data_IF_779119943961
#
_entry.id   IF_779119943961
#
_cell.length_a   1.000
_cell.length_b   1.000
_cell.length_c   1.000
_cell.angle_alpha   90.00
_cell.angle_beta   90.00
_cell.angle_gamma   90.00
#
_symmetry.space_group_name_H-M   'P 1'
#
loop_
_entity.id
_entity.type
_entity.pdbx_description
1 polymer ?
#
# COMPACT_ATOMS: atom_id res chain seq x y z
N UNK A 1 -4.01 35.77 -3.49
CA UNK A 1 -5.10 35.14 -2.90
C UNK A 1 -4.53 33.53 -2.62
N UNK A 2 -4.03 33.10 -1.49
CA UNK A 2 -3.37 31.86 -1.17
C UNK A 2 -4.42 30.73 -1.42
N UNK A 3 -4.39 29.85 -2.64
CA UNK A 3 -5.16 28.52 -2.95
C UNK A 3 -4.39 27.67 -1.52
N UNK A 4 -5.16 27.52 -0.86
CA UNK A 4 -4.53 26.74 -0.07
C UNK A 4 -4.19 24.85 -0.67
N UNK A 5 -2.81 25.18 -0.45
CA UNK A 5 -2.66 23.82 -0.96
C UNK A 5 -2.78 22.71 -0.37
N UNK A 6 -3.13 21.75 -1.56
CA UNK A 6 -3.60 20.11 -1.26
C UNK A 6 -2.33 19.80 -0.41
N UNK A 7 -2.13 19.57 1.00
CA UNK A 7 -1.23 18.60 1.41
C UNK A 7 -1.55 17.30 1.50
N UNK A 8 -0.49 15.88 1.40
CA UNK A 8 -0.35 14.34 1.09
C UNK A 8 -1.47 14.30 2.42
N UNK A 9 -2.25 13.47 2.00
CA UNK A 9 -2.55 12.52 3.35
C UNK A 9 -2.08 11.65 4.02
N UNK A 10 -1.75 10.99 5.22
CA UNK A 10 -0.96 10.47 6.02
C UNK A 10 -1.77 8.96 6.14
N UNK A 11 -0.68 8.04 5.40
CA UNK A 11 -0.86 6.62 5.08
C UNK A 11 -0.12 5.68 5.86
N UNK A 12 -0.53 4.80 7.21
CA UNK A 12 0.30 4.48 8.53
C UNK A 12 0.30 3.00 7.27
N UNK A 13 1.63 3.31 6.88
CA UNK A 13 2.59 1.72 6.54
C UNK A 13 2.18 0.67 7.43
N UNK A 14 1.57 -0.60 6.88
CA UNK A 14 1.21 -1.51 7.96
C UNK A 14 0.87 -0.81 9.60
N UNK A 15 -0.10 0.01 9.15
CA UNK A 15 -0.45 0.81 10.32
C UNK A 15 0.91 1.76 10.87
N UNK A 16 1.05 2.03 12.28
CA UNK A 16 1.95 3.29 13.26
C UNK A 16 3.08 2.26 13.02
N UNK A 17 3.96 1.40 12.22
CA UNK A 17 4.76 0.14 12.17
C UNK A 17 5.63 0.72 13.15
N UNK A 18 6.21 1.80 13.20
CA UNK A 18 7.67 2.44 13.74
C UNK A 18 7.28 1.87 15.48
N UNK A 19 6.11 2.65 15.56
CA UNK A 19 5.77 2.43 17.02
C UNK A 19 5.01 1.30 17.70
N UNK A 20 4.48 0.40 17.07
CA UNK A 20 3.42 -0.87 17.29
C UNK A 20 4.02 -1.73 16.10
N UNK A 21 3.55 -3.75 16.85
CA UNK A 21 4.41 -4.46 15.63
C UNK A 21 3.27 -4.08 14.27
N UNK A 22 3.79 -4.50 13.22
CA UNK A 22 3.57 -4.22 11.72
C UNK A 22 2.51 -4.81 11.38
N UNK A 23 0.96 -4.68 10.90
CA UNK A 23 0.54 -5.34 10.34
C UNK A 23 -0.79 -6.08 11.32
N UNK A 24 -0.96 -5.25 12.64
CA UNK A 24 -1.06 -5.47 13.69
C UNK A 24 -2.71 -4.85 13.78
N UNK A 25 -3.74 -4.98 14.81
CA UNK A 25 -4.69 -4.01 14.95
C UNK A 25 -4.55 -2.89 15.52
N UNK A 26 -3.68 -3.11 16.48
CA UNK A 26 -2.96 -2.00 17.67
C UNK A 26 -2.23 -1.03 16.65
N UNK A 27 -2.04 -1.36 15.31
CA UNK A 27 -0.83 -0.72 14.99
C UNK A 27 -1.88 0.37 13.62
N UNK A 28 -2.86 -0.45 13.23
CA UNK A 28 -4.14 0.32 12.34
C UNK A 28 -4.36 1.03 13.50
N UNK A 29 -5.07 0.96 14.64
CA UNK A 29 -5.31 1.59 15.27
C UNK A 29 -4.87 2.93 15.82
N UNK A 30 -3.42 2.70 16.06
CA UNK A 30 -2.75 3.60 16.20
C UNK A 30 -2.66 4.60 15.47
N UNK A 31 -2.44 4.25 14.11
CA UNK A 31 -2.23 4.84 12.97
C UNK A 31 -3.75 6.28 13.03
N UNK A 32 -5.03 5.15 13.10
CA UNK A 32 -6.39 5.95 12.83
C UNK A 32 -6.23 6.99 13.95
N UNK A 33 -5.54 6.58 15.09
CA UNK A 33 -6.18 7.63 16.14
C UNK A 33 -4.56 8.95 16.13
N UNK A 34 -3.71 8.80 15.88
CA UNK A 34 -3.28 10.03 15.08
C UNK A 34 -3.66 10.52 14.37
N UNK A 35 -4.48 10.12 13.56
CA UNK A 35 -5.75 11.20 12.30
C UNK A 35 -4.97 10.76 11.16
N UNK A 36 -4.31 9.56 10.51
CA UNK A 36 -3.94 9.35 9.47
C UNK A 36 -5.57 8.90 8.46
N UNK A 37 -5.39 9.19 7.25
CA UNK A 37 -6.58 9.44 6.57
C UNK A 37 -6.69 7.95 5.96
N UNK A 38 -5.73 7.37 6.23
CA UNK A 38 -5.81 5.87 5.46
C UNK A 38 -4.72 4.90 6.38
N UNK A 39 -4.84 3.59 6.34
CA UNK A 39 -3.78 2.40 6.66
C UNK A 39 -3.72 1.73 5.19
N UNK A 40 -2.32 1.25 5.67
CA UNK A 40 -2.21 -0.10 4.55
C UNK A 40 -1.57 -1.11 5.16
N UNK A 41 -1.81 -2.36 4.38
CA UNK A 41 -1.36 -3.45 4.77
C UNK A 41 -1.35 -4.24 3.54
N UNK A 42 -0.68 -5.54 3.77
CA UNK A 42 -0.15 -6.53 2.95
C UNK A 42 -1.32 -7.95 3.14
N UNK A 43 -1.30 -8.34 2.13
CA UNK A 43 -2.61 -9.55 2.15
C UNK A 43 -2.01 -10.82 1.50
N UNK A 44 -2.26 -11.99 2.53
CA UNK A 44 -1.62 -13.62 2.25
C UNK A 44 -2.86 -14.44 2.57
N UNK A 45 -3.24 -15.15 2.13
CA UNK A 45 -4.21 -16.83 2.00
C UNK A 45 -3.27 -17.93 2.50
N UNK A 46 -3.86 -18.09 3.81
CA UNK A 46 -3.64 -19.23 4.46
C UNK A 46 -3.96 -20.53 3.63
N UNK A 47 -3.57 -21.74 3.76
CA UNK A 47 -3.72 -22.77 3.52
C UNK A 47 -4.98 -23.74 3.69
N UNK A 48 -6.58 -23.02 4.51
CA UNK A 48 -7.51 -23.05 4.52
C UNK A 48 -8.65 -22.10 3.90
N UNK A 49 -7.57 -20.97 3.53
CA UNK A 49 -8.77 -19.48 2.66
C UNK A 49 -9.43 -18.52 3.90
N UNK A 50 -8.16 -18.13 4.60
CA UNK A 50 -8.10 -17.65 5.58
C UNK A 50 -7.31 -16.51 5.54
N UNK A 51 -7.97 -14.98 4.82
CA UNK A 51 -6.86 -13.77 4.17
C UNK A 51 -6.57 -13.55 5.38
N UNK A 52 -5.02 -13.40 5.65
CA UNK A 52 -4.47 -12.56 6.61
C UNK A 52 -3.47 -11.25 6.64
N UNK A 53 -3.84 -10.36 7.35
CA UNK A 53 -2.42 -9.12 7.14
C UNK A 53 -1.12 -9.33 7.65
N UNK A 54 -0.49 -9.52 6.22
CA UNK A 54 1.15 -10.31 6.80
C UNK A 54 2.30 -9.70 5.67
N UNK A 55 3.22 -8.70 5.43
CA UNK A 55 3.96 -8.79 5.16
C UNK A 55 4.83 -9.70 4.26
N UNK A 56 5.78 -10.52 4.66
CA UNK A 56 6.36 -11.71 4.18
C UNK A 56 5.68 -13.19 4.00
N UNK A 57 6.01 -13.58 2.68
CA UNK A 57 4.88 -15.07 2.19
C UNK A 57 5.47 -15.91 3.64
N UNK A 58 6.48 -15.44 4.83
CA UNK A 58 7.18 -16.21 5.72
C UNK A 58 7.20 -15.70 7.37
N UNK A 59 6.49 -16.55 8.19
CA UNK A 59 6.61 -16.15 9.09
C UNK A 59 7.55 -15.40 10.54
N UNK A 60 8.72 -16.13 10.34
CA UNK A 60 9.73 -15.58 11.22
C UNK A 60 10.53 -14.71 10.65
N UNK A 61 10.16 -13.52 10.30
CA UNK A 61 10.82 -11.94 10.81
C UNK A 61 10.03 -11.44 11.79
N UNK A 62 8.88 -11.87 11.71
CA UNK A 62 8.22 -11.03 13.02
C UNK A 62 7.06 -11.49 14.10
N UNK A 63 7.46 -12.84 13.55
CA UNK A 63 6.31 -13.70 14.71
C UNK A 63 7.08 -14.77 15.43
N UNK A 64 6.15 -15.52 16.66
CA UNK A 64 7.09 -16.51 16.89
C UNK A 64 7.26 -17.72 16.39
N UNK A 65 6.04 -17.79 15.26
CA UNK A 65 6.40 -18.93 14.38
C UNK A 65 7.35 -19.14 13.21
N UNK A 66 7.18 -20.10 12.43
CA UNK A 66 7.96 -20.62 10.98
C UNK A 66 7.43 -21.03 9.96
N UNK A 67 8.22 -20.60 8.84
CA UNK A 67 7.04 -21.62 7.67
C UNK A 67 6.03 -20.68 6.87
N UNK A 68 6.28 -20.94 5.76
CA UNK A 68 5.09 -20.04 4.63
C UNK A 68 3.36 -20.00 4.85
N UNK A 69 2.91 -19.16 4.57
CA UNK A 69 1.74 -18.57 5.34
C UNK A 69 0.99 -19.56 4.31
N UNK A 70 0.96 -19.89 2.76
CA UNK A 70 0.26 -20.59 2.04
C UNK A 70 0.24 -21.85 1.98
N UNK A 71 1.08 -22.59 3.11
CA UNK A 71 1.29 -23.61 3.66
C UNK A 71 1.03 -24.20 4.63
N UNK A 72 0.22 -23.20 5.55
CA UNK A 72 -0.07 -23.81 6.84
C UNK A 72 -1.02 -23.22 6.88
N UNK A 73 -2.51 -23.97 7.57
CA UNK A 73 -3.57 -23.96 8.20
C UNK A 73 -3.40 -22.52 9.33
N UNK A 74 -4.65 -22.08 9.04
CA UNK A 74 -5.06 -21.05 10.30
C UNK A 74 -5.94 -21.41 11.48
N UNK A 75 -6.67 -21.93 11.21
CA UNK A 75 -7.35 -23.02 12.10
C UNK A 75 -6.64 -24.57 12.57
N UNK A 76 -7.29 -24.39 14.40
CA UNK A 76 -6.79 -26.01 14.60
C UNK A 76 -5.71 -25.32 16.07
N UNK A 77 -5.00 -26.61 16.74
CA UNK A 77 -4.40 -27.27 17.31
C UNK A 77 -3.34 -26.09 17.58
N UNK A 78 -2.62 -26.27 15.93
CA UNK A 78 -0.94 -25.58 15.44
C UNK A 78 -1.40 -24.64 14.53
N UNK A 79 -2.76 -24.18 14.89
CA UNK A 79 -3.51 -23.03 13.49
C UNK A 79 -2.16 -21.94 14.02
N UNK A 80 -2.02 -21.03 12.58
CA UNK A 80 -1.54 -19.80 12.73
C UNK A 80 -2.37 -18.69 13.59
N UNK A 81 -3.88 -18.76 14.03
CA UNK A 81 -4.66 -18.08 15.07
C UNK A 81 -3.90 -18.01 16.28
N UNK A 82 -2.58 -19.36 16.60
CA UNK A 82 -2.40 -19.14 17.85
C UNK A 82 -0.95 -18.53 17.81
N UNK A 83 -0.22 -17.94 16.55
CA UNK A 83 0.76 -17.52 16.56
C UNK A 83 0.73 -15.69 17.07
N UNK A 84 1.92 -15.35 17.58
CA UNK A 84 2.32 -13.80 18.24
C UNK A 84 3.41 -13.62 17.53
N UNK A 85 2.92 -11.72 17.43
CA UNK A 85 4.49 -10.96 17.26
C UNK A 85 5.57 -11.03 18.05
N UNK A 86 6.76 -10.77 17.24
CA UNK A 86 7.55 -10.56 18.38
C UNK A 86 7.60 -8.97 19.17
N UNK A 87 7.63 -8.23 18.45
CA UNK A 87 7.71 -6.97 18.69
C UNK A 87 6.15 -6.50 19.75
N UNK A 88 6.29 -5.61 20.93
CA UNK A 88 5.70 -5.52 21.91
C UNK A 88 4.26 -4.26 21.52
N UNK A 89 2.95 -4.48 21.52
CA UNK A 89 2.47 -5.20 22.40
C UNK A 89 2.35 -6.79 21.46
N UNK A 90 2.37 -7.76 22.53
CA UNK A 90 2.47 -9.07 21.40
C UNK A 90 0.87 -9.35 21.11
N UNK A 91 0.84 -9.67 19.90
CA UNK A 91 -0.58 -10.06 19.73
C UNK A 91 -1.04 -11.21 18.11
N UNK A 92 -2.01 -11.47 18.43
CA UNK A 92 -2.06 -12.17 16.98
C UNK A 92 -2.10 -11.24 15.88
N UNK A 93 -1.80 -11.99 14.53
CA UNK A 93 -1.97 -11.61 13.11
C UNK A 93 -3.61 -11.34 12.55
N UNK A 94 -3.82 -9.90 12.22
CA UNK A 94 -5.42 -9.68 12.07
C UNK A 94 -5.82 -10.60 10.71
N UNK A 95 -6.90 -10.49 10.85
CA UNK A 95 -7.38 -11.11 9.65
C UNK A 95 -8.14 -10.07 8.82
N UNK A 96 -8.32 -10.16 7.48
CA UNK A 96 -8.74 -9.23 6.48
C UNK A 96 -10.56 -8.66 7.13
N UNK A 97 -10.76 -10.28 7.56
CA UNK A 97 -11.49 -10.01 8.34
C UNK A 97 -12.13 -9.04 9.16
N UNK A 98 -11.06 -9.29 10.31
CA UNK A 98 -11.13 -8.06 11.78
C UNK A 98 -10.62 -6.85 11.06
N UNK A 99 -9.84 -6.81 10.16
CA UNK A 99 -9.58 -5.12 9.29
C UNK A 99 -10.63 -4.58 9.26
N UNK A 100 -11.58 -5.61 8.36
CA UNK A 100 -12.83 -5.03 7.63
C UNK A 100 -13.94 -4.87 8.85
N UNK A 101 -13.73 -4.95 9.56
CA UNK A 101 -14.38 -5.18 10.83
C UNK A 101 -13.90 -3.40 11.59
N UNK A 102 -12.92 -3.47 11.78
CA UNK A 102 -12.08 -2.26 12.64
C UNK A 102 -12.89 -1.12 11.46
N UNK A 103 -12.24 -1.20 10.05
CA UNK A 103 -12.60 -0.20 9.17
C UNK A 103 -14.26 0.76 9.32
N UNK A 104 -15.43 -0.66 8.97
CA UNK A 104 -16.88 -0.73 9.70
C UNK A 104 -17.41 0.03 10.80
N UNK A 105 -16.78 0.04 11.81
CA UNK A 105 -16.86 0.82 12.57
C UNK A 105 -16.86 2.43 12.87
N UNK A 106 -18.15 3.03 13.03
CA UNK A 106 -18.62 4.10 13.06
C UNK A 106 -17.82 5.13 12.94
N UNK A 107 -16.56 5.08 13.82
CA UNK A 107 -15.72 6.51 14.12
C UNK A 107 -14.67 6.38 13.28
N UNK A 108 -14.62 5.29 12.42
CA UNK A 108 -13.68 4.51 11.46
C UNK A 108 -14.08 4.65 9.74
N UNK A 109 -15.40 5.46 10.13
CA UNK A 109 -15.87 5.64 8.01
C UNK A 109 -15.40 6.30 7.41
N UNK A 110 -14.22 7.10 7.79
CA UNK A 110 -13.24 8.10 6.94
C UNK A 110 -12.49 7.57 6.74
N UNK A 111 -11.78 5.79 7.58
CA UNK A 111 -10.50 5.59 7.24
C UNK A 111 -10.54 4.99 5.49
N UNK A 112 -9.30 5.19 5.08
CA UNK A 112 -9.12 4.78 3.70
C UNK A 112 -8.14 2.91 4.09
N UNK A 113 -8.24 2.32 3.16
CA UNK A 113 -7.53 0.90 3.06
C UNK A 113 -6.97 0.92 1.90
N UNK A 114 -5.31 0.87 1.78
CA UNK A 114 -4.56 0.38 0.42
C UNK A 114 -4.19 -1.47 1.07
N UNK A 115 -4.71 -1.98 0.13
CA UNK A 115 -4.36 -3.19 0.26
C UNK A 115 -2.94 -3.60 -0.54
N UNK A 116 -1.96 -4.13 -0.32
CA UNK A 116 -0.60 -4.70 -0.66
C UNK A 116 -0.99 -5.84 -1.10
N UNK A 117 -1.14 -6.21 -2.62
CA UNK A 117 -1.83 -7.52 -3.14
C UNK A 117 0.10 -8.30 -3.25
N UNK A 118 0.11 -9.17 -2.44
CA UNK A 118 1.48 -9.48 -2.66
C UNK A 118 1.26 -10.64 -3.96
N UNK A 119 2.49 -10.80 -4.67
CA UNK A 119 2.46 -11.42 -5.95
C UNK A 119 2.52 -12.61 -5.64
N UNK A 120 2.44 -13.40 -4.40
CA UNK A 120 2.77 -15.32 -4.25
C UNK A 120 1.46 -15.64 -4.58
N UNK A 121 -0.04 -14.83 -4.14
CA UNK A 121 -1.25 -14.91 -4.27
C UNK A 121 -1.97 -15.64 -5.74
N UNK A 122 -2.96 -16.75 -5.37
CA UNK A 122 -3.54 -16.61 -6.86
C UNK A 122 -4.29 -15.33 -6.62
N UNK A 123 -5.07 -14.92 -7.96
CA UNK A 123 -5.38 -13.56 -8.00
C UNK A 123 -7.16 -14.21 -7.80
N UNK A 124 -7.37 -14.63 -8.53
CA UNK A 124 -8.71 -15.52 -8.53
C UNK A 124 -9.29 -15.55 -7.23
N UNK A 125 -8.43 -16.97 -6.57
CA UNK A 125 -8.98 -17.51 -5.06
C UNK A 125 -8.72 -16.23 -3.94
N UNK A 126 -7.87 -15.42 -3.73
CA UNK A 126 -7.51 -14.28 -3.30
C UNK A 126 -8.87 -13.32 -3.22
N UNK A 127 -9.20 -12.84 -4.40
CA UNK A 127 -10.48 -11.86 -4.55
C UNK A 127 -11.81 -12.53 -4.56
N UNK A 128 -11.67 -13.53 -4.63
CA UNK A 128 -13.41 -14.17 -4.04
C UNK A 128 -13.18 -14.30 -2.69
N UNK A 129 -12.03 -14.30 -2.08
CA UNK A 129 -12.47 -14.56 -0.71
C UNK A 129 -12.36 -12.90 -0.11
N UNK A 130 -11.65 -12.39 -0.50
CA UNK A 130 -11.87 -10.66 -0.49
C UNK A 130 -13.37 -10.35 -0.75
N UNK A 131 -14.03 -10.89 -1.92
CA UNK A 131 -15.39 -10.43 -2.32
C UNK A 131 -16.08 -10.74 -1.21
N UNK A 132 -16.13 -12.00 -0.95
CA UNK A 132 -17.36 -13.16 0.11
C UNK A 132 -17.08 -12.20 1.31
N UNK A 133 -15.84 -11.60 1.85
CA UNK A 133 -15.27 -10.65 3.27
C UNK A 133 -16.25 -9.31 3.31
N UNK A 134 -16.11 -8.69 1.94
CA UNK A 134 -16.95 -7.06 1.87
C UNK A 134 -18.06 -6.95 1.88
N UNK A 135 -18.24 -8.12 0.76
CA UNK A 135 -20.13 -8.37 0.45
C UNK A 135 -21.06 -8.69 1.70
N UNK A 136 -20.12 -8.95 2.62
CA UNK A 136 -21.09 -9.80 3.41
C UNK A 136 -21.50 -8.34 4.80
N UNK A 137 -20.96 -7.42 4.20
CA UNK A 137 -20.91 -6.16 5.25
C UNK A 137 -22.40 -5.27 4.60
N UNK A 138 -23.22 -5.00 5.92
CA UNK A 138 -23.90 -3.39 4.98
C UNK A 138 -23.20 -2.44 4.15
N UNK A 139 -24.39 -2.26 3.42
CA UNK A 139 -24.14 -1.31 2.73
C UNK A 139 -22.16 -0.72 1.62
N UNK A 140 -21.81 -2.40 1.65
CA UNK A 140 -20.41 -2.17 1.34
C UNK A 140 -20.07 -1.71 -0.11
N UNK A 141 -21.18 -1.36 -0.58
CA UNK A 141 -20.58 -0.96 -2.34
C UNK A 141 -20.76 0.81 -1.78
N UNK A 142 -21.11 1.18 -1.15
CA UNK A 142 -21.39 2.80 -0.88
C UNK A 142 -19.99 3.39 0.14
N UNK A 143 -20.37 2.44 1.52
CA UNK A 143 -19.48 2.47 2.90
C UNK A 143 -18.28 1.77 2.58
N UNK A 144 -18.06 0.93 2.36
CA UNK A 144 -16.58 -0.09 1.85
C UNK A 144 -15.53 -0.22 0.98
N UNK A 145 -16.10 -0.64 0.07
CA UNK A 145 -15.47 -1.25 -1.12
C UNK A 145 -14.80 0.42 -1.58
N UNK A 146 -15.50 1.52 -2.21
CA UNK A 146 -15.01 2.48 -2.10
C UNK A 146 -13.30 3.09 -1.71
N UNK A 147 -13.22 2.27 -0.48
CA UNK A 147 -12.81 3.24 0.77
C UNK A 147 -11.55 1.86 0.01
N UNK A 148 -11.21 0.98 -0.39
CA UNK A 148 -10.33 -0.13 -0.61
C UNK A 148 -10.19 0.10 -1.89
N UNK A 149 -8.66 0.11 -1.52
CA UNK A 149 -7.57 0.47 -2.98
C UNK A 149 -6.52 -0.78 -2.97
N UNK A 150 -7.06 -1.67 -4.18
CA UNK A 150 -5.78 -2.70 -4.30
C UNK A 150 -4.24 -2.47 -4.51
N UNK A 151 -3.36 -2.22 -4.23
CA UNK A 151 -2.39 -2.42 -4.61
C UNK A 151 -1.62 -3.28 -5.10
N UNK A 152 -1.70 -3.52 -6.59
CA UNK A 152 -1.45 -4.56 -7.83
C UNK A 152 -0.12 -4.42 -8.43
N UNK A 153 1.07 -5.46 -7.81
CA UNK A 153 1.93 -5.49 -8.33
C UNK A 153 2.34 -5.85 -9.39
N UNK A 154 1.08 -7.07 -10.18
CA UNK A 154 1.84 -7.45 -11.13
C UNK A 154 0.32 -7.36 -12.29
N UNK A 155 0.56 -7.09 -13.81
CA UNK A 155 -0.75 -6.99 -14.68
C UNK A 155 -1.46 -7.96 -14.41
N UNK A 156 -1.41 -9.63 -14.17
CA UNK A 156 -1.97 -10.54 -14.05
C UNK A 156 -3.45 -10.17 -12.67
N UNK A 157 -3.53 -9.62 -11.57
CA UNK A 157 -4.36 -9.45 -10.65
C UNK A 157 -5.19 -8.75 -11.53
N UNK A 158 -5.13 -7.58 -12.81
CA UNK A 158 -6.44 -6.64 -13.28
C UNK A 158 -7.03 -6.86 -13.65
N UNK A 159 -7.50 -8.03 -14.69
CA UNK A 159 -8.70 -9.07 -14.68
C UNK A 159 -9.62 -9.21 -13.68
N UNK A 160 -8.72 -9.78 -12.69
CA UNK A 160 -9.36 -10.69 -11.23
C UNK A 160 -9.56 -9.57 -10.71
N UNK A 161 -9.11 -8.11 -10.42
CA UNK A 161 -9.88 -7.03 -9.40
C UNK A 161 -10.44 -6.65 -9.98
N UNK A 162 -10.97 -6.44 -11.42
CA UNK A 162 -12.18 -5.93 -12.44
C UNK A 162 -12.86 -6.68 -12.03
N UNK A 163 -13.12 -8.16 -12.60
CA UNK A 163 -14.61 -8.95 -12.60
C UNK A 163 -14.60 -8.84 -10.97
N UNK A 164 -13.91 -8.96 -10.06
CA UNK A 164 -14.34 -9.69 -8.81
C UNK A 164 -14.69 -9.09 -7.54
N UNK A 165 -13.60 -7.62 -7.37
CA UNK A 165 -13.88 -6.45 -6.45
C UNK A 165 -14.11 -5.10 -7.73
N UNK A 166 -15.38 -5.31 -8.49
CA UNK A 166 -15.31 -3.83 -9.60
C UNK A 166 -15.73 -2.52 -8.41
N UNK A 167 -16.37 -2.37 -7.64
CA UNK A 167 -16.15 -1.22 -6.95
C UNK A 167 -14.66 -0.89 -5.81
N UNK A 168 -14.22 -1.79 -5.69
CA UNK A 168 -12.79 -1.30 -5.42
C UNK A 168 -12.09 -0.61 -5.97
N UNK A 169 -11.36 0.34 -5.19
CA UNK A 169 -10.68 1.06 -6.15
C UNK A 169 -8.77 0.37 -6.05
N UNK A 170 -8.02 0.95 -7.45
CA UNK A 170 -7.38 0.08 -8.10
C UNK A 170 -6.00 1.05 -8.32
N UNK A 171 -4.79 0.49 -7.87
CA UNK A 171 -3.14 1.27 -8.24
C UNK A 171 -2.25 0.20 -8.41
N UNK A 172 -1.21 0.79 -9.04
CA UNK A 172 -0.06 0.27 -9.47
C UNK A 172 0.77 0.20 -8.20
N UNK A 173 1.09 -0.52 -7.49
CA UNK A 173 2.36 -0.47 -6.19
C UNK A 173 3.74 -0.73 -7.08
N UNK A 174 4.82 -0.63 -7.19
CA UNK A 174 6.02 -1.16 -7.60
C UNK A 174 7.04 0.31 -7.96
N UNK A 175 8.20 -0.26 -8.40
CA UNK A 175 9.47 0.34 -8.27
C UNK A 175 9.67 0.85 -9.57
N UNK A 176 8.89 0.59 -10.96
CA UNK A 176 9.52 0.30 -12.83
C UNK A 176 7.85 1.55 -12.99
N UNK A 177 8.61 2.85 -12.97
CA UNK A 177 7.82 3.54 -14.00
C UNK A 177 7.25 3.51 -15.36
N UNK A 178 7.96 2.03 -16.26
CA UNK A 178 8.15 1.65 -17.14
C UNK A 178 6.90 0.89 -17.04
N UNK A 179 6.75 0.01 -15.99
CA UNK A 179 5.59 -1.02 -16.03
C UNK A 179 4.27 0.05 -15.86
N UNK A 180 3.90 0.77 -14.95
CA UNK A 180 3.27 1.93 -14.46
C UNK A 180 2.74 2.40 -15.75
N UNK A 181 3.48 2.85 -16.50
CA UNK A 181 2.89 3.76 -17.81
C UNK A 181 2.31 2.55 -18.94
N UNK A 182 3.10 1.25 -19.14
CA UNK A 182 2.71 0.32 -19.75
C UNK A 182 1.76 -0.80 -20.04
N UNK A 183 1.41 -1.16 -18.74
CA UNK A 183 0.50 -2.27 -17.96
C UNK A 183 -0.70 -1.51 -16.85
N UNK A 184 -0.45 -0.88 -16.60
CA UNK A 184 -1.48 -0.23 -15.41
C UNK A 184 -1.72 1.27 -15.50
N UNK A 185 -1.68 2.25 -16.70
CA UNK A 185 -1.74 3.51 -16.56
C UNK A 185 -3.83 3.76 -17.11
N UNK A 186 -4.36 2.56 -17.83
CA UNK A 186 -5.61 2.55 -18.34
C UNK A 186 -6.52 2.40 -16.94
N UNK A 187 -5.91 1.46 -16.30
CA UNK A 187 -6.48 0.68 -15.35
C UNK A 187 -6.64 1.34 -13.89
N UNK A 188 -5.41 1.95 -13.56
CA UNK A 188 -5.13 2.63 -11.93
C UNK A 188 -5.65 3.98 -12.24
N UNK A 189 -6.00 4.74 -10.99
CA UNK A 189 -6.48 5.81 -10.81
C UNK A 189 -4.58 6.67 -9.73
N UNK A 190 -4.32 6.06 -9.46
CA UNK A 190 -3.35 5.67 -8.49
C UNK A 190 -2.15 5.23 -8.37
N UNK A 191 -1.01 5.58 -8.63
CA UNK A 191 0.33 4.56 -8.51
C UNK A 191 0.82 5.08 -7.47
N UNK A 192 1.05 3.72 -6.27
CA UNK A 192 2.17 3.95 -5.00
C UNK A 192 3.69 3.29 -5.68
N UNK A 193 4.26 4.20 -5.61
CA UNK A 193 5.37 4.39 -5.99
C UNK A 193 7.00 4.27 -4.88
N UNK A 194 8.14 3.69 -5.03
CA UNK A 194 8.97 3.50 -3.85
C UNK A 194 9.54 5.11 -4.21
N UNK A 195 9.89 5.62 -3.83
CA UNK A 195 10.23 7.61 -3.02
C UNK A 195 11.44 7.85 -3.91
N UNK A 196 12.34 6.51 -3.87
CA UNK A 196 13.66 6.84 -4.57
C UNK A 196 13.38 6.90 -6.33
N UNK A 197 12.49 6.45 -6.65
CA UNK A 197 12.42 6.11 -8.36
C UNK A 197 11.77 7.34 -8.82
N UNK A 198 10.78 8.08 -7.87
CA UNK A 198 10.25 9.37 -8.34
C UNK A 198 11.62 10.43 -7.92
N UNK A 199 12.32 10.60 -7.54
CA UNK A 199 13.82 11.60 -7.67
C UNK A 199 14.72 11.34 -8.81
N UNK A 200 14.35 10.43 -9.86
CA UNK A 200 15.12 10.55 -11.42
C UNK A 200 14.42 11.75 -12.16
N UNK A 201 15.25 11.85 -12.87
CA UNK A 201 14.54 12.94 -14.22
C UNK A 201 13.36 12.19 -14.76
N UNK A 202 13.41 10.50 -15.33
CA UNK A 202 11.76 9.91 -15.40
C UNK A 202 11.09 9.72 -14.46
N UNK A 203 11.32 9.95 -13.14
CA UNK A 203 10.65 10.48 -12.11
C UNK A 203 10.24 11.76 -12.30
N UNK A 204 10.93 12.41 -12.36
CA UNK A 204 9.94 14.12 -12.65
C UNK A 204 8.96 13.78 -13.52
N UNK A 205 9.18 13.72 -15.14
CA UNK A 205 8.18 13.17 -15.95
C UNK A 205 7.20 12.30 -15.77
N UNK A 206 7.23 11.61 -14.83
CA UNK A 206 6.32 10.39 -14.32
C UNK A 206 5.01 11.73 -13.47
N UNK A 207 5.67 12.54 -13.04
CA UNK A 207 5.03 12.97 -11.87
C UNK A 207 4.16 14.17 -12.81
N UNK A 208 4.68 14.80 -14.09
CA UNK A 208 4.15 15.79 -14.96
C UNK A 208 3.38 14.94 -15.75
N UNK A 209 3.28 14.07 -16.24
CA UNK A 209 2.25 12.89 -16.69
C UNK A 209 1.21 12.90 -15.80
N UNK A 210 1.62 12.35 -14.52
CA UNK A 210 0.27 12.32 -13.84
C UNK A 210 -0.23 13.22 -13.55
N UNK A 211 0.09 14.50 -12.97
CA UNK A 211 -0.61 15.58 -12.80
C UNK A 211 -1.23 16.08 -14.12
N UNK A 212 -0.49 16.00 -15.15
CA UNK A 212 -1.88 16.34 -16.70
C UNK A 212 -2.98 15.28 -16.68
N UNK A 213 -2.69 14.34 -16.23
CA UNK A 213 -3.39 13.35 -16.32
C UNK A 213 -4.55 13.17 -15.48
N UNK A 214 -4.58 13.71 -14.49
CA UNK A 214 -5.39 13.95 -13.08
C UNK A 214 -5.43 12.38 -12.41
N UNK A 215 -4.09 11.71 -12.12
CA UNK A 215 -3.63 10.82 -12.12
C UNK A 215 -2.79 10.87 -10.64
N UNK A 216 -3.46 9.94 -9.60
CA UNK A 216 -2.80 10.45 -7.53
C UNK A 216 -1.27 10.05 -7.76
N UNK A 217 -0.48 9.91 -7.28
CA UNK A 217 0.32 9.91 -6.58
C UNK A 217 1.14 9.21 -5.20
N UNK A 218 1.19 7.72 -4.60
CA UNK A 218 1.28 8.09 -3.23
C UNK A 218 2.65 7.22 -3.33
N UNK A 219 3.10 7.94 -2.09
CA UNK A 219 4.67 7.39 -2.18
C UNK A 219 5.06 6.55 -0.74
N UNK A 220 5.87 5.53 -0.95
CA UNK A 220 6.00 5.30 -0.25
C UNK A 220 8.06 4.32 0.05
N UNK A 221 8.38 3.79 1.13
CA UNK A 221 8.44 4.01 2.52
C UNK A 221 8.79 5.51 2.93
N UNK A 222 8.14 6.77 3.58
CA UNK A 222 8.84 7.68 3.66
C UNK A 222 8.72 7.71 4.91
N UNK A 223 9.83 8.02 5.29
CA UNK A 223 9.99 8.02 7.11
C UNK A 223 10.86 9.33 7.18
N UNK A 224 11.23 10.12 6.96
CA UNK A 224 12.46 11.10 6.81
C UNK A 224 11.73 12.70 6.28
N UNK A 225 11.67 13.17 7.48
CA UNK A 225 10.67 14.85 7.11
C UNK A 225 11.29 15.70 5.89
N UNK A 226 12.95 15.29 5.85
CA UNK A 226 13.13 15.87 4.57
C UNK A 226 12.49 15.21 3.47
N UNK A 227 12.17 14.06 3.47
CA UNK A 227 11.72 13.18 2.21
C UNK A 227 9.81 13.67 2.18
N UNK A 228 9.40 13.82 3.09
CA UNK A 228 8.06 14.16 3.57
C UNK A 228 8.14 15.77 3.29
N UNK A 229 9.16 16.32 2.97
CA UNK A 229 8.75 18.04 2.84
C UNK A 229 8.88 17.83 1.00
N UNK A 230 9.84 16.99 0.60
CA UNK A 230 10.08 16.75 -0.98
C UNK A 230 8.90 16.39 -1.27
N UNK A 231 8.39 15.38 -0.94
CA UNK A 231 6.84 14.83 -1.38
C UNK A 231 5.65 15.44 -1.31
N UNK A 232 6.14 16.66 -0.62
CA UNK A 232 5.03 17.70 -0.51
C UNK A 232 5.20 18.62 -1.45
N UNK A 233 6.30 19.56 -1.75
CA UNK A 233 7.04 19.90 -3.08
C UNK A 233 6.30 18.95 -4.07
N UNK A 234 6.41 18.06 -4.56
CA UNK A 234 6.18 16.95 -5.17
C UNK A 234 4.69 17.17 -5.83
N UNK A 235 4.22 17.04 -4.82
CA UNK A 235 2.15 17.54 -4.80
C UNK A 235 1.88 16.11 -4.64
N UNK A 236 2.36 15.14 -4.17
CA UNK A 236 1.90 14.17 -3.86
C UNK A 236 0.61 13.97 -3.28
N UNK A 237 -0.46 13.01 -3.86
CA UNK A 237 -1.58 12.54 -2.69
C UNK A 237 -1.48 12.26 -1.63
N UNK A 238 -0.59 11.23 -1.05
CA UNK A 238 -0.10 10.45 -0.10
C UNK A 238 1.27 10.27 0.03
N UNK A 239 1.20 10.14 1.75
CA UNK A 239 2.34 9.18 2.19
C UNK A 239 2.47 8.14 2.82
N UNK A 240 2.74 7.46 2.34
CA UNK A 240 2.79 5.87 3.82
C UNK A 240 4.43 6.02 4.03
N UNK A 241 3.85 5.75 5.32
CA UNK A 241 4.78 6.15 6.77
C UNK A 241 4.54 5.07 7.66
N UNK A 242 5.82 4.65 8.52
CA UNK A 242 5.58 4.04 9.90
C UNK A 242 5.78 4.74 10.35
N UNK A 243 5.64 6.30 10.57
CA UNK A 243 6.18 7.61 11.69
C UNK A 243 4.61 8.30 11.74
N UNK A 244 3.48 7.80 11.47
CA UNK A 244 2.04 8.75 11.14
C UNK A 244 2.15 9.77 11.91
N UNK A 245 2.82 10.33 13.51
CA UNK A 245 2.92 10.99 14.12
C UNK A 245 3.67 12.15 13.11
N UNK A 246 4.88 11.64 12.91
CA UNK A 246 5.62 12.57 12.79
C UNK A 246 5.77 13.79 11.07
N UNK A 247 4.46 12.90 10.32
CA UNK A 247 4.21 13.46 9.17
C UNK A 247 2.90 14.12 9.40
N UNK A 248 2.08 13.59 10.47
CA UNK A 248 0.73 14.54 10.88
C UNK A 248 1.53 15.94 11.55
N UNK A 249 2.55 15.81 12.44
CA UNK A 249 2.93 16.78 12.83
C UNK A 249 3.66 18.03 12.02
N UNK A 250 4.36 17.66 11.50
CA UNK A 250 4.82 18.84 10.01
C UNK A 250 4.02 18.81 9.18
N UNK A 251 2.77 18.15 9.07
CA UNK A 251 2.07 18.49 8.10
C UNK A 251 1.07 20.15 9.00
N UNK A 252 0.75 19.82 10.48
CA UNK A 252 0.27 20.74 11.02
C UNK A 252 0.98 21.89 10.84
N UNK A 253 2.29 22.17 11.37
CA UNK A 253 3.34 22.92 11.12
C UNK A 253 3.24 23.54 9.46
N UNK A 254 3.46 22.74 8.31
CA UNK A 254 3.11 23.22 7.50
C UNK A 254 1.06 24.16 7.16
N UNK A 255 0.29 23.84 7.64
CA UNK A 255 -1.10 24.23 7.44
C UNK A 255 -0.77 25.43 8.13
N UNK A 256 0.28 25.84 9.18
CA UNK A 256 0.06 26.94 9.89
C UNK A 256 1.18 27.86 9.27
N UNK A 257 2.20 27.54 8.84
CA UNK A 257 3.25 28.82 7.98
C UNK A 257 4.39 27.75 7.10
N UNK A 258 3.70 27.78 6.45
CA UNK A 258 4.21 26.80 4.90
C UNK A 258 5.52 27.07 4.94
N UNK A 259 5.70 28.68 4.55
CA UNK A 259 6.81 29.47 4.32
C UNK A 259 8.63 29.33 5.39
N UNK A 260 7.74 29.62 6.58
CA UNK A 260 8.75 28.95 8.03
C UNK A 260 9.16 27.43 7.63
N UNK A 261 8.05 26.61 8.26
CA UNK A 261 8.38 25.14 8.18
C UNK A 261 9.54 24.97 7.33
N UNK A 262 8.72 25.05 5.56
CA UNK A 262 9.53 24.54 4.36
C UNK A 262 11.16 25.11 3.98
N UNK A 263 11.28 26.18 5.09
CA UNK A 263 12.70 27.02 4.99
C UNK A 263 13.52 26.08 5.88
N UNK A 264 13.05 25.91 6.20
CA UNK A 264 14.71 24.53 7.71
C UNK A 264 15.00 23.61 6.60
N UNK A 265 13.85 23.26 5.66
CA UNK A 265 14.31 21.75 5.15
C UNK A 265 15.18 22.07 3.29
N UNK A 266 16.16 21.88 3.30
CA UNK A 266 17.00 22.20 2.10
C UNK A 266 16.61 21.82 0.94
N UNK A 267 16.85 21.93 -0.49
CA UNK A 267 16.13 21.59 -1.77
C UNK A 267 17.31 20.87 -2.20
N UNK A 268 18.75 20.92 -1.83
CA UNK A 268 19.59 19.83 -2.91
C UNK A 268 19.87 18.18 -1.63
N UNK A 269 19.03 18.04 -1.45
CA UNK A 269 19.01 16.77 -0.65
C UNK A 269 19.02 15.40 -1.75
N UNK A 270 18.30 15.61 -2.87
CA UNK A 270 18.29 14.03 -3.84
C UNK A 270 19.40 14.55 -4.69
N UNK A 271 20.11 15.52 -5.05
CA UNK A 271 21.79 15.49 -5.64
C UNK A 271 22.41 15.55 -5.09
N UNK A 272 22.81 15.41 -3.94
CA UNK A 272 23.80 15.39 -3.03
C UNK A 272 24.13 14.23 -2.61
N UNK A 273 23.37 12.91 -2.67
CA UNK A 273 23.62 11.62 -1.87
C UNK A 273 23.78 10.54 -3.21
N UNK A 274 24.62 9.84 -3.34
CA UNK A 274 24.42 8.57 -4.40
C UNK A 274 24.06 7.72 -4.15
N UNK A 275 22.57 7.82 -3.12
CA UNK A 275 21.32 6.52 -3.31
C UNK A 275 20.81 7.16 -4.23
N UNK A 276 20.68 8.01 -4.52
CA UNK A 276 19.66 8.44 -5.91
C UNK A 276 20.40 8.58 -6.97
N UNK A 277 21.65 8.05 -7.07
CA UNK A 277 22.26 8.05 -8.40
C UNK A 277 21.54 7.17 -9.44
N UNK A 278 20.90 7.82 -10.60
CA UNK A 278 19.96 7.03 -11.61
C UNK A 278 20.35 5.77 -12.48
N UNK A 279 21.63 5.62 -12.71
CA UNK A 279 22.27 3.84 -13.08
C UNK A 279 21.77 3.43 -11.68
N UNK A 280 22.12 3.37 -10.80
CA UNK A 280 22.13 2.37 -9.60
C UNK A 280 20.82 2.63 -9.12
N UNK A 281 20.19 3.81 -9.62
CA UNK A 281 18.22 3.30 -9.01
C UNK A 281 17.81 2.70 -10.11
N UNK A 282 18.25 2.36 -11.66
CA UNK A 282 17.74 1.71 -12.82
C UNK A 282 18.10 0.11 -12.23
N UNK A 283 19.33 -0.31 -11.86
CA UNK A 283 19.48 -1.03 -11.21
C UNK A 283 19.16 -1.92 -10.08
N UNK A 284 18.37 -1.34 -9.12
CA UNK A 284 17.66 -1.88 -8.43
C UNK A 284 16.16 -1.92 -8.90
N UNK A 285 15.41 -1.55 -9.89
CA UNK A 285 14.22 -1.36 -10.72
C UNK A 285 14.97 -2.84 -11.37
N UNK A 286 15.65 -2.74 -12.22
CA UNK A 286 15.75 -4.22 -13.15
C UNK A 286 15.75 -5.20 -12.18
N UNK A 287 16.22 -5.41 -11.10
CA UNK A 287 16.33 -6.36 -10.22
C UNK A 287 15.37 -6.87 -9.88
N UNK A 288 14.43 -5.69 -9.21
CA UNK A 288 12.97 -5.91 -8.51
C UNK A 288 12.37 -6.49 -9.82
N UNK A 289 12.35 -6.03 -10.53
CA UNK A 289 11.55 -6.21 -12.25
C UNK A 289 11.89 -7.82 -11.97
N UNK A 290 13.19 -8.47 -12.24
CA UNK A 290 13.51 -9.89 -12.19
C UNK A 290 12.83 -10.54 -11.29
N UNK A 291 13.57 -10.15 -10.42
CA UNK A 291 12.13 -10.86 -8.93
C UNK A 291 10.73 -10.84 -8.60
N UNK A 292 9.99 -9.48 -9.80
CA UNK A 292 8.86 -10.35 -10.00
C UNK A 292 8.26 -11.29 -10.73
N UNK A 293 8.91 -11.36 -11.78
CA UNK A 293 9.10 -12.21 -13.18
C UNK A 293 8.90 -13.50 -12.69
N UNK A 294 10.23 -13.28 -11.50
CA UNK A 294 10.30 -15.41 -10.82
C UNK A 294 9.07 -15.57 -9.96
N UNK A 295 8.64 -14.86 -9.53
CA UNK A 295 7.84 -15.03 -8.27
C UNK A 295 6.28 -15.00 -9.31
N UNK A 296 5.78 -13.94 -9.95
CA UNK A 296 4.63 -14.28 -10.84
C UNK A 296 4.24 -14.32 -12.41
N UNK A 297 5.33 -14.78 -12.99
CA UNK A 297 5.85 -14.85 -14.34
C UNK A 297 6.17 -14.08 -14.74
N UNK A 298 6.16 -13.94 -16.32
CA UNK A 298 6.40 -12.39 -17.35
C UNK A 298 5.49 -12.09 -17.52
N UNK A 299 5.83 -10.84 -17.48
CA UNK A 299 4.70 -9.37 -17.24
C UNK A 299 3.93 -9.74 -19.02
N UNK A 300 4.41 -9.86 -19.89
CA UNK A 300 3.63 -9.92 -21.05
C UNK A 300 2.82 -11.08 -21.37
N UNK A 301 2.80 -12.24 -20.65
CA UNK A 301 1.76 -13.40 -20.70
C UNK A 301 0.78 -13.19 -20.34
N UNK A 302 0.57 -11.77 -19.52
CA UNK A 302 -1.11 -11.80 -18.95
C UNK A 302 -1.42 -10.24 -19.66
N UNK A 303 -1.25 -9.80 -20.83
CA UNK A 303 -1.97 -8.78 -21.48
C UNK A 303 -3.48 -9.16 -21.76
N UNK A 304 -4.55 -9.21 -20.62
CA UNK A 304 -5.81 -9.49 -20.93
C UNK A 304 -6.39 -10.57 -21.13
N UNK A 305 -6.54 -11.49 -20.01
CA UNK A 305 -7.52 -12.44 -20.30
C UNK A 305 -9.25 -12.41 -20.91
N UNK A 306 -9.48 -13.15 -21.86
CA UNK A 306 -10.80 -13.40 -22.78
C UNK A 306 -11.17 -13.12 -21.20
N UNK A 307 -12.66 -12.36 -20.87
CA UNK A 307 -13.73 -12.17 -20.38
C UNK A 307 -13.60 -13.04 -19.41
N UNK A 308 -13.81 -13.13 -17.66
CA UNK A 308 -13.90 -14.03 -16.57
C UNK A 308 -15.28 -14.49 -16.67
N UNK A 309 -15.96 -15.39 -17.62
CA UNK A 309 -17.01 -16.11 -17.45
C UNK A 309 -17.61 -16.71 -16.21
N UNK A 310 -18.55 -16.12 -15.43
CA UNK A 310 -19.11 -16.26 -14.45
C UNK A 310 -18.82 -15.29 -13.05
N UNK A 311 -19.25 -13.95 -13.18
CA UNK A 311 -19.81 -13.15 -11.91
C UNK A 311 -21.00 -12.44 -12.10
N UNK A 312 -22.31 -13.07 -11.64
CA UNK A 312 -23.94 -12.61 -10.99
C UNK A 312 -23.56 -12.59 -9.63
#
# INVERSE_FOLDING_TARGET
MNQSRALPECWGHRGASAAFPENTLASFEAAIRDGAEGIESDVHVSLDNVVIMFHDPDLQRTTDSIGKIKERRWYGQDGMEHVRTRKAPVQAIPTFAETVALLMKSENLHVKFNVDVKPQNDPERLFKLMNEIISSQPDWEVNLAPRILLGLWHPRFLAHAKALLPYCRRSHIGESLYLSRKYFWDDCEVFSVRFSVLTSADGQKFRDECKTANKKIMVWTVNNPEHMMEAVRWGVASILTDVTKTWLDLRTGLQSDYDKIGAQYGRGFLWTTPYYYTPFLKFLGFASQKRLEVVAGPFDQFAMPAAIKGAA
#
